data_IF_665813506827
#
_entry.id   IF_665813506827
#
_cell.length_a   1.000
_cell.length_b   1.000
_cell.length_c   1.000
_cell.angle_alpha   90.00
_cell.angle_beta   90.00
_cell.angle_gamma   90.00
#
_symmetry.space_group_name_H-M   'P 1'
#
loop_
_entity.id
_entity.type
_entity.pdbx_description
1 polymer ?
#
# COMPACT_ATOMS: atom_id res chain seq x y z
N UNK A 1 -38.56 23.05 -12.69
CA UNK A 1 -37.99 22.50 -13.67
C UNK A 1 -36.47 23.02 -13.74
N UNK A 2 -35.31 22.26 -13.67
CA UNK A 2 -34.06 22.40 -13.81
C UNK A 2 -33.68 22.48 -15.31
N UNK A 3 -32.92 23.94 -15.86
CA UNK A 3 -33.09 23.81 -16.57
C UNK A 3 -31.69 23.58 -17.14
N UNK A 4 -31.19 22.01 -17.70
CA UNK A 4 -29.88 21.57 -18.30
C UNK A 4 -29.41 22.94 -19.67
N UNK A 5 -28.47 23.45 -19.61
CA UNK A 5 -27.70 24.24 -20.20
C UNK A 5 -26.44 23.36 -21.42
N UNK A 6 -26.16 22.92 -22.38
CA UNK A 6 -25.80 21.93 -23.13
C UNK A 6 -24.70 22.92 -23.77
N UNK A 7 -23.49 23.24 -23.43
CA UNK A 7 -22.70 24.25 -24.08
C UNK A 7 -21.91 23.23 -25.36
N UNK A 8 -22.45 23.87 -26.66
CA UNK A 8 -21.89 23.60 -27.97
C UNK A 8 -20.33 23.83 -27.64
N UNK A 9 -19.47 23.24 -27.77
CA UNK A 9 -18.15 23.61 -27.80
C UNK A 9 -17.42 23.99 -29.19
N UNK A 10 -18.12 23.62 -30.37
CA UNK A 10 -17.94 23.80 -31.73
C UNK A 10 -18.17 24.89 -32.23
N UNK A 11 -18.55 25.92 -31.19
CA UNK A 11 -18.31 27.48 -32.20
C UNK A 11 -17.44 28.03 -31.37
N UNK A 12 -16.33 28.87 -32.13
CA UNK A 12 -15.31 29.31 -31.63
C UNK A 12 -15.81 30.38 -30.43
N UNK A 13 -14.93 30.39 -29.35
CA UNK A 13 -14.87 31.19 -28.36
C UNK A 13 -15.45 32.84 -29.07
N UNK A 14 -16.20 33.53 -28.78
CA UNK A 14 -16.30 34.67 -28.86
C UNK A 14 -14.92 35.65 -28.48
N UNK A 15 -14.33 36.22 -29.33
CA UNK A 15 -13.23 36.64 -28.99
C UNK A 15 -13.61 37.60 -28.14
N UNK A 16 -12.64 37.29 -26.89
CA UNK A 16 -12.51 38.23 -25.51
C UNK A 16 -11.76 39.08 -25.93
N UNK A 17 -11.86 40.56 -26.21
CA UNK A 17 -11.32 41.76 -26.27
C UNK A 17 -11.35 42.55 -25.55
N UNK A 18 -10.32 42.97 -24.74
CA UNK A 18 -9.99 43.90 -23.08
C UNK A 18 -10.40 45.14 -23.86
N UNK A 19 -11.70 45.38 -23.47
CA UNK A 19 -11.62 46.94 -23.52
C UNK A 19 -11.62 47.84 -22.46
N UNK A 20 -11.07 48.87 -22.16
CA UNK A 20 -10.39 49.74 -21.18
C UNK A 20 -9.76 49.46 -20.03
N UNK A 21 -8.83 48.32 -19.79
CA UNK A 21 -7.98 47.84 -19.25
C UNK A 21 -6.90 48.23 -19.58
N UNK A 22 -5.79 48.72 -18.71
CA UNK A 22 -4.25 48.78 -18.65
C UNK A 22 -3.66 48.31 -19.38
N UNK A 23 -2.66 49.08 -19.89
CA UNK A 23 -1.80 47.85 -20.67
C UNK A 23 -0.51 46.81 -19.51
N UNK A 24 -0.68 47.56 -18.69
CA UNK A 24 -0.30 45.80 -18.06
C UNK A 24 -1.24 45.11 -17.52
N UNK A 25 -2.02 45.10 -17.35
CA UNK A 25 -3.36 43.76 -17.08
C UNK A 25 -3.42 43.24 -18.70
N UNK A 26 -3.19 43.68 -19.65
CA UNK A 26 -3.05 42.93 -20.71
C UNK A 26 -2.45 42.25 -21.05
N UNK A 27 -0.71 42.49 -20.51
CA UNK A 27 0.64 41.85 -20.63
C UNK A 27 0.29 40.20 -19.28
N UNK A 28 -0.25 40.80 -18.38
CA UNK A 28 -0.59 39.43 -17.38
C UNK A 28 -1.18 38.96 -17.71
N UNK A 29 -2.56 39.63 -18.29
CA UNK A 29 -3.26 38.70 -19.50
C UNK A 29 -2.56 37.38 -19.93
N UNK A 30 -1.69 37.62 -21.06
CA UNK A 30 -1.17 37.57 -21.97
C UNK A 30 -0.35 36.25 -21.75
N UNK A 31 0.57 36.81 -20.46
CA UNK A 31 1.53 35.77 -20.07
C UNK A 31 0.86 34.92 -19.09
N UNK A 32 -0.58 34.71 -18.84
CA UNK A 32 -0.94 33.84 -18.49
C UNK A 32 -1.72 33.01 -19.00
N UNK A 33 -2.50 33.35 -20.24
CA UNK A 33 -2.94 32.65 -21.25
C UNK A 33 -1.41 31.77 -21.83
N UNK A 34 -0.19 32.17 -21.94
CA UNK A 34 0.50 31.87 -22.62
C UNK A 34 0.87 30.47 -22.04
N UNK A 35 0.90 30.72 -20.18
CA UNK A 35 1.46 29.63 -19.41
C UNK A 35 0.53 28.65 -19.18
N UNK A 36 -1.11 29.03 -19.61
CA UNK A 36 -2.24 28.27 -19.82
C UNK A 36 -1.82 26.98 -20.81
N UNK A 37 -1.40 28.10 -22.30
CA UNK A 37 -1.46 27.17 -23.33
C UNK A 37 -0.46 26.73 -22.80
N UNK A 38 0.15 25.65 -22.51
CA UNK A 38 1.30 25.03 -22.30
C UNK A 38 1.36 24.51 -24.13
N UNK A 39 2.18 25.51 -24.68
CA UNK A 39 2.72 25.17 -25.72
C UNK A 39 4.00 24.11 -25.84
N UNK A 40 4.03 22.96 -26.60
CA UNK A 40 4.68 21.99 -26.65
C UNK A 40 6.25 22.96 -26.73
N UNK A 41 7.18 22.97 -25.87
CA UNK A 41 8.26 23.01 -25.63
C UNK A 41 9.12 22.80 -27.27
N UNK A 42 10.01 23.62 -27.25
CA UNK A 42 10.59 23.55 -28.84
C UNK A 42 11.30 22.08 -29.21
N UNK A 43 11.45 21.05 -27.78
CA UNK A 43 11.94 20.02 -28.30
C UNK A 43 10.79 18.73 -28.37
N UNK A 44 9.73 19.50 -27.76
CA UNK A 44 8.09 18.18 -27.93
C UNK A 44 7.66 18.87 -29.26
N UNK A 45 8.22 19.52 -29.98
CA UNK A 45 7.34 19.71 -31.12
C UNK A 45 7.95 18.29 -32.45
N UNK A 46 7.06 17.78 -32.81
CA UNK A 46 7.27 16.68 -33.82
C UNK A 46 7.53 16.77 -35.11
N UNK A 47 7.29 18.45 -35.38
CA UNK A 47 7.60 18.70 -36.36
C UNK A 47 8.71 20.14 -35.99
N UNK A 48 9.72 20.82 -37.07
CA UNK A 48 10.25 22.52 -36.75
C UNK A 48 9.38 23.63 -36.98
N UNK A 49 9.23 24.25 -36.38
CA UNK A 49 9.10 25.29 -36.98
C UNK A 49 9.33 25.84 -37.98
N UNK A 50 9.80 25.28 -38.95
CA UNK A 50 10.36 25.98 -40.29
C UNK A 50 9.25 25.55 -41.40
N UNK A 51 8.43 25.90 -41.76
CA UNK A 51 7.48 25.78 -42.86
C UNK A 51 8.29 25.09 -44.24
N UNK A 52 9.27 25.91 -44.24
CA UNK A 52 9.92 25.38 -45.69
C UNK A 52 10.68 23.49 -45.69
N UNK A 53 10.50 23.09 -44.26
CA UNK A 53 10.62 22.00 -43.94
C UNK A 53 9.50 20.69 -44.51
N UNK A 54 8.14 22.05 -44.79
CA UNK A 54 6.87 21.16 -44.34
C UNK A 54 6.96 20.98 -46.55
N UNK A 55 6.73 19.53 -46.83
CA UNK A 55 6.79 18.97 -48.04
C UNK A 55 5.60 19.83 -48.73
N UNK A 56 6.81 20.27 -49.77
CA UNK A 56 5.49 21.44 -50.34
C UNK A 56 4.36 20.46 -51.03
N UNK A 57 3.25 20.69 -51.12
CA UNK A 57 2.00 20.55 -51.54
C UNK A 57 2.06 19.97 -53.18
N UNK A 58 2.64 18.88 -53.33
CA UNK A 58 2.89 18.41 -54.64
C UNK A 58 1.52 18.29 -55.71
N UNK A 59 1.24 19.10 -56.68
CA UNK A 59 0.35 18.85 -57.62
C UNK A 59 0.52 18.45 -58.56
N UNK A 60 -0.27 17.06 -58.31
CA UNK A 60 -0.56 15.62 -58.88
C UNK A 60 -1.06 15.98 -60.69
N UNK A 61 0.34 16.69 -60.95
CA UNK A 61 -0.07 16.80 -62.73
C UNK A 61 1.42 16.09 -62.97
N UNK A 62 1.63 14.86 -63.14
CA UNK A 62 2.90 14.53 -63.96
C UNK A 62 2.54 12.72 -64.22
N UNK A 63 1.49 12.63 -65.10
CA UNK A 63 1.48 11.45 -65.73
C UNK A 63 2.85 10.96 -65.99
N UNK A 64 3.80 9.96 -65.48
CA UNK A 64 4.49 9.56 -65.87
C UNK A 64 5.20 8.44 -65.44
N UNK A 65 4.97 7.37 -66.88
CA UNK A 65 5.52 5.96 -66.71
C UNK A 65 4.77 4.57 -66.29
N UNK A 66 3.93 4.04 -66.80
CA UNK A 66 3.60 2.55 -67.06
C UNK A 66 5.17 1.98 -66.95
N UNK A 67 5.74 1.35 -65.87
CA UNK A 67 6.16 -0.21 -65.94
C UNK A 67 6.88 0.14 -64.02
N UNK A 68 6.51 -0.63 -63.06
CA UNK A 68 6.98 -1.41 -62.28
C UNK A 68 6.02 -2.16 -61.61
N UNK A 69 5.47 -3.29 -61.98
CA UNK A 69 4.16 -3.94 -61.00
C UNK A 69 4.97 -5.11 -60.89
N UNK A 70 5.94 -5.68 -60.68
CA UNK A 70 6.99 -6.68 -60.46
C UNK A 70 8.12 -6.33 -58.63
N UNK A 71 8.17 -5.42 -58.69
CA UNK A 71 9.02 -4.88 -57.50
C UNK A 71 8.21 -4.66 -56.27
N UNK A 72 6.90 -4.03 -56.48
CA UNK A 72 6.57 -3.80 -55.10
C UNK A 72 6.09 -4.87 -54.30
N UNK A 73 5.74 -5.76 -55.11
CA UNK A 73 5.30 -6.78 -53.95
C UNK A 73 6.72 -7.84 -52.78
N UNK A 74 8.37 -7.57 -53.56
CA UNK A 74 9.22 -8.12 -53.15
C UNK A 74 9.24 -6.91 -52.04
N UNK A 75 9.46 -5.98 -51.79
CA UNK A 75 9.51 -4.63 -51.21
C UNK A 75 8.58 -4.56 -50.15
N UNK A 76 7.55 -4.86 -50.29
CA UNK A 76 6.61 -5.22 -49.16
C UNK A 76 6.30 -6.66 -48.47
N UNK A 77 6.46 -7.50 -48.74
CA UNK A 77 7.20 -8.38 -48.72
C UNK A 77 8.22 -8.62 -47.39
N UNK A 78 9.34 -7.88 -47.77
CA UNK A 78 10.50 -7.85 -47.00
C UNK A 78 10.26 -6.88 -45.52
N UNK A 79 9.37 -6.07 -46.06
CA UNK A 79 8.47 -4.73 -45.29
C UNK A 79 7.98 -6.08 -43.92
N UNK A 80 7.31 -6.77 -44.70
CA UNK A 80 6.38 -7.29 -43.83
C UNK A 80 6.83 -8.28 -42.53
N UNK A 81 7.90 -9.27 -43.39
CA UNK A 81 9.12 -10.03 -43.01
C UNK A 81 9.62 -9.17 -41.20
N UNK A 82 10.17 -7.91 -41.87
CA UNK A 82 10.87 -7.08 -40.88
C UNK A 82 10.28 -7.29 -40.00
N UNK A 83 8.85 -6.20 -39.71
CA UNK A 83 7.73 -5.90 -38.74
C UNK A 83 6.95 -7.20 -38.35
N UNK A 84 7.23 -8.06 -38.92
CA UNK A 84 6.77 -9.51 -37.89
C UNK A 84 8.04 -9.63 -37.05
N UNK A 85 9.31 -9.74 -37.35
CA UNK A 85 10.63 -10.17 -36.59
C UNK A 85 10.83 -8.94 -35.16
N UNK A 86 10.68 -7.71 -35.43
CA UNK A 86 10.93 -6.47 -35.06
C UNK A 86 9.79 -7.10 -33.71
N UNK A 87 8.27 -7.69 -34.18
CA UNK A 87 7.55 -7.69 -33.06
C UNK A 87 7.56 -9.12 -32.07
N UNK A 88 8.32 -10.22 -32.82
CA UNK A 88 8.54 -11.22 -31.91
C UNK A 88 9.80 -11.03 -30.82
N UNK A 89 11.03 -10.34 -31.26
CA UNK A 89 11.92 -9.78 -30.47
C UNK A 89 11.56 -9.31 -29.32
N UNK A 90 10.27 -7.78 -29.48
CA UNK A 90 9.84 -7.25 -28.69
C UNK A 90 9.00 -7.83 -27.60
N UNK A 91 8.41 -8.35 -28.30
CA UNK A 91 7.41 -9.85 -27.26
C UNK A 91 8.30 -10.58 -26.50
N UNK A 92 9.55 -11.29 -26.90
CA UNK A 92 10.86 -12.27 -26.50
C UNK A 92 11.10 -11.21 -25.21
N UNK A 93 11.63 -10.00 -25.73
CA UNK A 93 12.56 -8.70 -24.73
C UNK A 93 11.55 -9.01 -22.90
N UNK A 94 10.25 -8.50 -23.75
CA UNK A 94 8.77 -8.73 -22.29
C UNK A 94 8.78 -9.39 -21.78
N UNK A 95 8.99 -10.69 -22.12
CA UNK A 95 9.03 -11.90 -21.29
C UNK A 95 9.82 -12.57 -21.04
N UNK A 96 11.41 -12.14 -21.01
CA UNK A 96 12.43 -12.21 -20.36
C UNK A 96 12.75 -11.36 -19.02
N UNK A 97 12.15 -10.05 -19.23
CA UNK A 97 11.92 -9.28 -18.59
C UNK A 97 10.72 -9.59 -17.42
N UNK A 98 9.68 -9.96 -17.77
CA UNK A 98 8.91 -10.89 -16.71
C UNK A 98 9.49 -11.86 -16.60
N UNK A 99 9.94 -12.87 -16.33
CA UNK A 99 10.87 -14.06 -16.35
C UNK A 99 11.31 -13.66 -15.00
N UNK A 100 12.19 -12.52 -15.32
CA UNK A 100 13.54 -12.20 -14.21
C UNK A 100 12.67 -11.69 -13.09
N UNK A 101 11.62 -11.18 -13.13
CA UNK A 101 11.02 -10.80 -11.91
C UNK A 101 10.25 -11.52 -11.68
N UNK A 102 9.48 -12.58 -12.10
CA UNK A 102 9.03 -13.37 -11.86
C UNK A 102 9.95 -15.08 -10.81
N UNK A 103 11.24 -15.01 -11.02
CA UNK A 103 12.76 -15.49 -10.58
C UNK A 103 12.96 -14.73 -9.53
N UNK A 104 12.87 -13.61 -9.88
CA UNK A 104 13.46 -12.70 -7.86
C UNK A 104 11.84 -12.87 -7.28
N UNK A 105 10.50 -12.93 -7.06
CA UNK A 105 9.89 -13.03 -6.43
C UNK A 105 10.13 -14.66 -6.08
N UNK A 106 10.49 -15.22 -6.78
CA UNK A 106 10.45 -16.90 -6.11
C UNK A 106 11.75 -16.90 -4.85
N UNK A 107 13.03 -16.25 -5.27
CA UNK A 107 13.77 -16.46 -4.65
C UNK A 107 13.18 -15.60 -3.24
N UNK A 108 12.39 -14.69 -3.08
CA UNK A 108 12.00 -14.28 -2.07
C UNK A 108 11.67 -14.54 -1.25
N UNK A 109 10.54 -15.55 -1.55
CA UNK A 109 9.80 -16.87 -1.24
C UNK A 109 10.18 -17.69 -0.42
N UNK A 110 11.38 -18.39 -0.73
CA UNK A 110 11.98 -19.63 -0.93
C UNK A 110 12.63 -18.86 0.59
N UNK A 111 13.40 -17.66 0.49
CA UNK A 111 14.38 -16.88 1.86
C UNK A 111 13.06 -17.07 3.04
N UNK A 112 11.65 -16.67 2.39
CA UNK A 112 10.71 -16.55 3.59
C UNK A 112 10.39 -17.73 4.12
N UNK A 113 10.59 -18.73 3.44
CA UNK A 113 10.29 -20.05 3.69
C UNK A 113 11.24 -20.45 4.48
N UNK A 114 12.73 -20.69 4.08
CA UNK A 114 13.79 -20.82 4.79
C UNK A 114 13.66 -20.27 6.34
N UNK A 115 13.50 -18.53 6.27
CA UNK A 115 13.56 -17.90 7.63
C UNK A 115 12.19 -18.75 8.80
N UNK A 116 10.82 -19.41 7.89
CA UNK A 116 9.85 -19.81 8.63
C UNK A 116 10.07 -20.84 9.42
N UNK A 117 10.68 -21.90 8.33
CA UNK A 117 11.50 -23.80 8.82
C UNK A 117 12.75 -23.43 10.21
N UNK A 118 13.02 -22.02 10.03
CA UNK A 118 14.54 -22.32 10.78
C UNK A 118 13.75 -21.74 12.17
N UNK A 119 13.07 -20.90 12.07
CA UNK A 119 12.08 -20.28 13.14
C UNK A 119 10.82 -21.21 14.01
N UNK A 120 10.40 -21.94 13.15
CA UNK A 120 10.14 -23.19 13.85
C UNK A 120 10.82 -24.60 14.48
N UNK A 121 11.74 -24.39 13.50
CA UNK A 121 12.93 -25.25 14.70
C UNK A 121 13.22 -24.66 15.78
N UNK A 122 13.31 -23.68 16.04
CA UNK A 122 14.26 -22.80 17.12
C UNK A 122 13.16 -23.01 18.27
N UNK A 123 11.58 -22.93 17.77
CA UNK A 123 10.84 -22.82 18.63
C UNK A 123 10.03 -24.43 19.25
N UNK A 124 10.53 -25.26 18.08
CA UNK A 124 10.51 -26.65 18.47
C UNK A 124 11.11 -27.45 19.56
N UNK A 125 12.35 -26.66 19.52
CA UNK A 125 13.44 -26.95 20.74
C UNK A 125 13.55 -26.00 21.97
N UNK A 126 12.57 -24.74 21.62
CA UNK A 126 12.16 -23.92 22.61
C UNK A 126 10.77 -24.71 23.85
N UNK A 127 9.83 -25.26 22.72
CA UNK A 127 8.78 -25.51 23.70
C UNK A 127 9.11 -27.10 24.93
N UNK A 128 10.34 -27.54 24.12
CA UNK A 128 10.12 -28.79 25.08
C UNK A 128 10.55 -28.43 26.48
N UNK A 129 11.84 -27.16 26.34
CA UNK A 129 12.13 -26.96 27.62
C UNK A 129 11.14 -26.02 28.56
N UNK A 130 10.13 -25.30 27.70
CA UNK A 130 8.91 -24.33 28.87
C UNK A 130 7.71 -24.92 29.00
N UNK A 131 6.69 -25.94 28.19
CA UNK A 131 5.66 -26.75 28.46
C UNK A 131 6.09 -28.08 29.79
N UNK A 132 5.25 -27.02 30.22
CA UNK A 132 4.62 -28.45 32.06
C UNK A 132 3.80 -29.07 31.37
N UNK A 133 4.01 -30.71 31.31
CA UNK A 133 3.08 -31.41 30.74
C UNK A 133 1.81 -31.20 31.15
N UNK A 134 1.06 -30.44 29.94
CA UNK A 134 -0.66 -30.53 29.97
C UNK A 134 -0.80 -32.07 30.68
N UNK A 135 -2.23 -31.67 31.65
CA UNK A 135 -3.09 -32.92 32.29
C UNK A 135 -3.81 -33.64 31.09
N UNK A 136 -3.87 -34.58 31.10
CA UNK A 136 -5.16 -35.59 30.37
C UNK A 136 -6.24 -34.71 30.04
N UNK A 137 -6.61 -33.90 30.92
CA UNK A 137 -7.66 -33.32 31.02
C UNK A 137 -7.84 -32.13 30.40
N UNK A 138 -6.80 -31.71 30.28
CA UNK A 138 -6.62 -30.28 30.16
C UNK A 138 -6.37 -30.73 28.10
N UNK A 139 -5.82 -31.91 27.58
CA UNK A 139 -6.07 -31.90 26.08
C UNK A 139 -7.31 -32.75 25.90
N UNK A 140 -7.94 -33.31 26.48
CA UNK A 140 -9.05 -33.56 26.18
C UNK A 140 -10.13 -32.56 25.80
N UNK A 141 -10.03 -31.23 26.70
CA UNK A 141 -11.17 -30.05 26.38
C UNK A 141 -9.89 -29.46 25.39
N UNK A 142 -9.01 -29.53 25.02
CA UNK A 142 -8.56 -28.74 23.52
C UNK A 142 -9.38 -29.78 22.61
N UNK A 143 -9.18 -31.02 22.67
CA UNK A 143 -9.96 -31.92 21.34
C UNK A 143 -11.35 -31.62 21.07
N UNK A 144 -11.73 -31.36 22.42
CA UNK A 144 -13.49 -31.21 22.34
C UNK A 144 -13.80 -30.00 21.99
N UNK A 145 -12.65 -28.76 21.45
CA UNK A 145 -13.03 -27.29 21.45
C UNK A 145 -12.72 -27.77 20.03
N UNK A 146 -12.03 -28.01 19.78
CA UNK A 146 -11.43 -28.51 17.99
C UNK A 146 -12.42 -29.14 17.65
N UNK A 147 -12.96 -29.72 17.91
CA UNK A 147 -14.22 -30.71 17.00
C UNK A 147 -15.04 -30.11 17.09
N UNK A 148 -15.54 -28.64 17.86
CA UNK A 148 -16.86 -27.93 17.69
C UNK A 148 -16.64 -27.44 16.16
N UNK A 149 -18.17 -27.37 15.18
CA UNK A 149 -18.01 -26.41 13.88
C UNK A 149 -18.23 -25.55 14.16
N UNK A 150 -17.47 -24.72 13.41
CA UNK A 150 -17.60 -22.96 12.90
C UNK A 150 -19.14 -22.76 12.64
N UNK A 151 -19.21 -21.80 13.74
CA UNK A 151 -20.54 -21.10 13.79
C UNK A 151 -21.98 -21.85 15.16
N UNK A 152 -21.31 -22.67 15.73
CA UNK A 152 -21.63 -23.59 17.13
C UNK A 152 -21.70 -22.36 18.14
N UNK A 153 -22.58 -21.32 18.31
CA UNK A 153 -22.82 -20.10 19.33
C UNK A 153 -22.72 -20.83 20.67
N UNK A 154 -21.85 -20.19 21.16
CA UNK A 154 -21.88 -19.91 22.56
C UNK A 154 -23.25 -20.05 23.64
N UNK A 155 -24.09 -20.74 24.32
CA UNK A 155 -25.23 -20.18 25.04
C UNK A 155 -24.69 -19.28 25.98
N UNK A 156 -25.72 -18.70 25.81
CA UNK A 156 -25.10 -16.88 26.72
C UNK A 156 -24.57 -17.19 28.35
N UNK A 157 -25.50 -18.44 28.74
CA UNK A 157 -25.12 -18.82 29.90
C UNK A 157 -23.98 -19.55 30.20
N UNK A 158 -23.54 -20.08 29.10
CA UNK A 158 -22.03 -20.68 29.12
C UNK A 158 -20.60 -19.73 29.19
N UNK A 159 -20.93 -18.50 28.08
CA UNK A 159 -19.95 -17.45 28.21
C UNK A 159 -20.01 -16.83 29.59
N UNK A 160 -20.95 -16.32 30.09
CA UNK A 160 -21.13 -15.80 31.34
C UNK A 160 -20.85 -16.07 32.60
N UNK A 161 -20.50 -18.15 32.35
CA UNK A 161 -19.52 -19.13 33.58
C UNK A 161 -18.52 -19.12 32.94
N UNK A 162 -18.06 -19.10 31.69
CA UNK A 162 -16.39 -19.36 31.62
C UNK A 162 -15.82 -17.55 32.03
N UNK A 163 -16.94 -16.76 31.78
CA UNK A 163 -16.18 -15.22 32.60
C UNK A 163 -15.82 -15.30 33.62
N UNK A 164 -16.67 -15.69 34.35
CA UNK A 164 -16.94 -15.35 36.06
C UNK A 164 -15.08 -16.91 36.32
N UNK A 165 -15.65 -17.91 35.49
CA UNK A 165 -14.19 -19.28 36.04
C UNK A 165 -13.15 -18.25 35.87
N UNK A 166 -13.04 -17.26 34.52
CA UNK A 166 -11.66 -16.75 34.01
C UNK A 166 -11.39 -15.50 35.73
N UNK A 167 -12.54 -14.87 35.67
CA UNK A 167 -11.93 -13.77 36.98
C UNK A 167 -11.74 -14.42 38.32
N UNK A 168 -12.17 -15.48 38.88
CA UNK A 168 -12.19 -16.45 39.79
C UNK A 168 -10.48 -17.02 39.98
N UNK A 169 -9.81 -17.67 38.47
CA UNK A 169 -8.70 -17.91 38.57
C UNK A 169 -7.46 -16.94 38.04
N UNK A 170 -7.71 -15.81 37.78
CA UNK A 170 -6.94 -14.49 37.94
C UNK A 170 -6.95 -14.11 39.79
N UNK A 171 -8.11 -13.39 39.81
CA UNK A 171 -7.80 -13.58 41.09
C UNK A 171 -6.76 -14.47 42.03
N UNK A 172 -7.50 -15.85 41.99
CA UNK A 172 -6.46 -16.57 42.45
C UNK A 172 -4.71 -16.57 42.18
N UNK A 173 -4.77 -16.35 41.20
CA UNK A 173 -2.97 -16.12 40.60
C UNK A 173 -2.59 -14.87 41.26
N UNK A 174 -3.19 -13.60 41.34
CA UNK A 174 -3.02 -12.53 41.95
C UNK A 174 -3.14 -12.86 43.59
N UNK A 175 -3.47 -13.30 44.10
CA UNK A 175 -3.33 -13.78 45.63
C UNK A 175 -2.28 -14.53 45.93
N UNK A 176 -1.80 -15.36 45.05
CA UNK A 176 -0.61 -16.62 45.19
C UNK A 176 0.56 -15.74 45.09
N UNK A 177 0.06 -14.62 44.13
CA UNK A 177 1.59 -14.07 43.47
C UNK A 177 1.67 -13.06 45.17
N UNK A 178 0.89 -12.29 45.77
CA UNK A 178 0.75 -11.50 47.09
C UNK A 178 1.31 -12.51 48.38
N UNK A 179 1.16 -13.81 48.20
CA UNK A 179 1.60 -14.76 48.97
C UNK A 179 2.76 -15.47 49.12
N UNK A 180 3.45 -15.01 47.49
CA UNK A 180 4.64 -15.82 47.44
C UNK A 180 5.78 -14.78 48.08
N UNK A 181 4.63 -13.59 48.17
CA UNK A 181 5.63 -11.92 48.70
C UNK A 181 6.38 -11.25 49.68
N UNK A 182 5.78 -12.39 50.67
CA UNK A 182 5.83 -12.40 52.07
C UNK A 182 7.35 -12.86 52.31
N UNK A 183 7.93 -11.30 52.86
CA UNK A 183 9.50 -11.70 53.25
C UNK A 183 9.34 -12.98 54.56
N UNK A 184 10.32 -13.59 54.60
CA UNK A 184 10.27 -14.46 56.10
C UNK A 184 11.08 -13.09 57.46
N UNK A 185 10.59 -12.80 58.04
CA UNK A 185 10.98 -12.30 59.34
C UNK A 185 10.18 -10.78 59.38
N UNK A 186 8.75 -10.56 59.98
CA UNK A 186 8.46 -9.97 60.77
C UNK A 186 7.29 -9.99 61.00
N UNK A 187 7.54 -10.27 62.27
CA UNK A 187 6.51 -10.60 63.20
C UNK A 187 5.64 -9.20 63.66
N UNK A 188 4.59 -8.83 62.98
CA UNK A 188 3.93 -8.17 63.62
C UNK A 188 2.42 -7.83 64.68
N UNK A 189 3.49 -7.84 65.75
CA UNK A 189 2.94 -7.40 67.28
C UNK A 189 1.74 -6.22 66.83
N UNK A 190 0.43 -6.10 67.19
CA UNK A 190 -0.36 -5.18 67.05
C UNK A 190 -0.33 -4.68 68.67
N UNK A 191 0.31 -3.03 68.82
CA UNK A 191 -0.34 -2.36 69.62
C UNK A 191 -1.25 -1.20 69.02
N UNK A 192 -1.87 -0.85 69.83
CA UNK A 192 -3.28 -0.54 69.25
C UNK A 192 -2.54 0.89 70.25
N UNK A 193 -2.25 2.61 69.81
CA UNK A 193 -2.39 3.47 70.11
C UNK A 193 -3.62 4.30 69.38
N UNK A 194 -4.90 4.53 69.74
CA UNK A 194 -5.03 6.04 70.06
C UNK A 194 -4.56 6.74 69.92
N UNK A 195 -5.21 7.83 69.29
CA UNK A 195 -5.61 9.08 69.25
C UNK A 195 -4.95 9.90 68.95
N UNK A 196 -5.14 11.13 67.87
CA UNK A 196 -4.64 12.21 67.64
C UNK A 196 -4.05 13.01 66.80
N UNK A 197 -4.56 13.30 66.25
CA UNK A 197 -3.94 14.87 65.67
C UNK A 197 -2.94 14.81 64.07
N UNK A 198 -3.44 15.78 63.06
CA UNK A 198 -2.37 15.27 61.76
C UNK A 198 -1.30 16.09 61.19
N UNK A 199 -0.35 15.94 60.84
CA UNK A 199 0.63 16.83 60.50
C UNK A 199 0.88 16.71 59.00
N UNK A 200 1.02 17.78 57.59
CA UNK A 200 0.95 18.17 57.00
C UNK A 200 1.85 17.54 56.24
N UNK A 201 2.15 17.01 55.36
CA UNK A 201 3.33 16.09 54.62
C UNK A 201 3.81 17.57 53.12
N UNK A 202 4.11 18.31 53.57
CA UNK A 202 4.94 19.15 52.54
C UNK A 202 5.95 18.67 51.71
N UNK A 203 5.74 18.51 50.87
CA UNK A 203 6.74 17.97 49.71
C UNK A 203 7.65 19.21 49.30
N UNK A 204 8.69 19.08 49.53
CA UNK A 204 10.05 20.07 48.48
C UNK A 204 10.30 18.71 47.34
N UNK A 205 10.23 19.30 46.49
CA UNK A 205 10.57 18.96 45.10
C UNK A 205 11.33 20.01 44.51
N UNK A 206 12.93 19.75 44.50
CA UNK A 206 14.15 20.67 43.59
C UNK A 206 15.15 20.23 43.33
N UNK A 207 15.89 19.74 42.44
CA UNK A 207 16.30 20.11 41.06
C UNK A 207 16.90 21.22 41.71
N UNK A 208 18.29 20.52 40.48
CA UNK A 208 19.69 21.14 40.35
C UNK A 208 21.05 19.98 40.89
N UNK A 209 21.75 19.73 40.25
CA UNK A 209 22.56 20.03 38.98
C UNK A 209 22.69 18.64 38.32
#
# INVERSE_FOLDING_TARGET
>A
KMAVRILDLRQQPEKCTFTNTSKEEIRYGEAFWQSVRLQPTMESRLVSSDIKQRLGKRNASSKSGASTNQGANELDRAMNEFYVRARTLDQIERFQRLNKLAEARNLDRDRLHKRREERIKKELISRDRVMKPISCEEMLHHEAMAKRKIGEAYSIEAMLKEMDEFELKMSKRHHERKKSLKPPGVSTTLKKKVDNEPEVIVLVSSLEN
#
